data_IF_630620279962
#
_entry.id   IF_630620279962
#
_cell.length_a   1.000
_cell.length_b   1.000
_cell.length_c   1.000
_cell.angle_alpha   90.00
_cell.angle_beta   90.00
_cell.angle_gamma   90.00
#
_symmetry.space_group_name_H-M   'P 1'
#
loop_
_entity.id
_entity.type
_entity.pdbx_description
1 polymer ?
#
# COMPACT_ATOMS: atom_id res chain seq x y z
N UNK A 1 7.22 -6.61 -4.23
CA UNK A 1 7.89 -5.48 -4.12
C UNK A 1 8.24 -3.94 -4.22
N UNK A 2 7.11 -3.72 -2.75
CA UNK A 2 6.81 -2.46 -2.75
C UNK A 2 7.43 -1.51 -3.00
N UNK A 3 8.51 -1.34 -3.04
CA UNK A 3 10.10 -0.49 -3.07
C UNK A 3 10.41 0.06 -4.56
N UNK A 4 10.46 -1.12 -5.48
CA UNK A 4 10.42 -0.96 -6.46
C UNK A 4 9.40 -0.26 -7.39
N UNK A 5 9.88 0.83 -8.09
CA UNK A 5 9.50 1.52 -9.10
C UNK A 5 8.89 0.21 -10.75
N UNK A 6 10.09 0.12 -11.17
CA UNK A 6 10.31 -0.76 -12.02
C UNK A 6 9.48 -2.10 -12.48
N UNK A 7 9.30 -2.60 -11.19
CA UNK A 7 8.33 -3.44 -11.26
C UNK A 7 6.62 -3.30 -10.88
N UNK A 8 6.35 -2.17 -10.58
CA UNK A 8 5.14 -1.78 -10.40
C UNK A 8 5.03 -1.23 -11.67
N UNK A 9 5.51 -0.26 -12.41
CA UNK A 9 4.87 0.34 -13.41
C UNK A 9 5.32 -1.06 -14.61
N UNK A 10 6.33 -1.37 -14.62
CA UNK A 10 5.65 -2.79 -15.97
C UNK A 10 4.72 -3.29 -15.74
N UNK A 11 4.33 -3.47 -14.52
CA UNK A 11 2.31 -4.59 -14.21
C UNK A 11 1.71 -3.37 -14.70
N UNK A 12 1.86 -2.18 -14.02
CA UNK A 12 0.41 -1.53 -14.81
C UNK A 12 0.94 -1.25 -15.95
N UNK A 13 1.50 -0.93 -16.46
CA UNK A 13 1.72 -0.54 -18.01
C UNK A 13 1.77 -2.46 -19.11
N UNK A 14 1.29 -3.19 -17.97
CA UNK A 14 1.45 -4.62 -19.49
C UNK A 14 0.01 -4.73 -20.06
N UNK A 15 0.44 -4.66 -21.59
CA UNK A 15 -0.56 -4.67 -22.52
C UNK A 15 -1.49 -5.88 -22.33
N UNK A 16 -0.79 -6.79 -21.95
CA UNK A 16 -1.67 -8.62 -22.25
C UNK A 16 -2.60 -8.65 -21.12
N UNK A 17 -1.98 -7.79 -20.00
CA UNK A 17 -3.03 -8.10 -18.79
C UNK A 17 -3.64 -6.39 -17.75
N UNK A 18 -4.83 -6.03 -17.50
CA UNK A 18 -4.91 -5.40 -17.37
C UNK A 18 -4.80 -5.08 -15.65
N UNK A 19 -3.33 -5.18 -15.27
CA UNK A 19 -3.27 -4.91 -13.64
C UNK A 19 -4.20 -3.71 -13.00
N UNK A 20 -4.70 -4.04 -11.91
CA UNK A 20 -5.04 -3.12 -10.75
C UNK A 20 -4.87 -3.18 -9.76
N UNK A 21 -4.23 -1.94 -9.01
CA UNK A 21 -3.22 -1.95 -7.84
C UNK A 21 -3.97 -2.04 -6.63
N UNK A 22 -3.94 -2.72 -5.58
CA UNK A 22 -4.81 -2.88 -4.41
C UNK A 22 -3.46 -2.64 -3.50
N UNK A 23 -3.62 -1.42 -3.10
CA UNK A 23 -3.22 -0.97 -1.93
C UNK A 23 -3.64 -1.34 -0.36
N UNK A 24 -2.84 -1.05 0.49
CA UNK A 24 -2.96 -1.77 1.76
C UNK A 24 -1.49 -2.36 2.48
N UNK A 25 -1.79 -3.18 3.74
CA UNK A 25 -1.07 -3.35 4.44
C UNK A 25 -0.54 -5.02 4.31
N UNK A 26 -0.75 -5.46 5.37
CA UNK A 26 -0.55 -7.13 5.81
C UNK A 26 -2.03 -8.21 5.32
N UNK A 27 -3.06 -6.89 5.27
CA UNK A 27 -4.23 -7.73 4.71
C UNK A 27 -3.97 -8.73 3.42
N UNK A 28 -3.30 -8.49 2.47
CA UNK A 28 -2.91 -9.18 1.30
C UNK A 28 -1.92 -10.16 1.55
N UNK A 29 -1.80 -10.40 2.56
CA UNK A 29 -0.83 -11.63 3.17
C UNK A 29 -1.90 -12.78 3.05
N UNK A 30 -2.81 -12.17 3.93
CA UNK A 30 -3.66 -13.17 4.07
C UNK A 30 -4.84 -13.85 3.02
N UNK A 31 -4.37 -15.09 2.73
CA UNK A 31 -5.39 -15.99 1.12
C UNK A 31 -6.15 -16.72 2.39
N UNK A 32 -7.58 -16.83 1.64
CA UNK A 32 -9.36 -17.40 1.89
C UNK A 32 -9.44 -17.83 0.67
N UNK A 33 -10.56 -17.47 0.25
CA UNK A 33 -11.68 -17.77 -0.73
C UNK A 33 -12.05 -16.41 -0.90
N UNK A 34 -12.50 -15.84 -0.22
CA UNK A 34 -12.87 -14.40 -0.54
C UNK A 34 -11.16 -13.33 -1.13
N UNK A 35 -10.39 -13.88 -0.65
CA UNK A 35 -9.03 -13.31 -1.38
C UNK A 35 -9.71 -12.53 -2.85
N UNK A 36 -9.10 -11.34 -2.98
CA UNK A 36 -9.18 -10.71 -4.83
C UNK A 36 -8.67 -11.28 -5.57
N UNK A 37 -7.63 -11.75 -5.48
CA UNK A 37 -7.01 -12.90 -6.50
C UNK A 37 -7.64 -14.08 -6.44
N UNK A 38 -8.38 -15.15 -5.62
CA UNK A 38 -9.31 -15.93 -5.85
C UNK A 38 -10.74 -15.41 -6.68
N UNK A 39 -10.59 -14.61 -5.92
CA UNK A 39 -12.12 -14.01 -6.94
C UNK A 39 -12.09 -13.83 -8.40
N UNK A 40 -10.76 -12.98 -8.79
CA UNK A 40 -10.35 -12.72 -10.35
C UNK A 40 -10.00 -13.71 -11.63
N UNK A 41 -9.65 -14.67 -10.30
CA UNK A 41 -9.24 -16.22 -11.11
C UNK A 41 -10.33 -17.15 -11.08
N UNK A 42 -11.52 -17.56 -10.58
CA UNK A 42 -12.40 -17.93 -10.06
C UNK A 42 -13.61 -17.35 -11.12
N UNK A 43 -13.92 -16.28 -11.42
CA UNK A 43 -14.55 -15.47 -11.88
C UNK A 43 -14.25 -14.60 -13.45
N UNK A 44 -13.44 -15.26 -13.98
CA UNK A 44 -12.26 -14.58 -15.20
C UNK A 44 -12.67 -13.06 -14.95
N UNK A 45 -12.01 -12.56 -14.00
CA UNK A 45 -12.27 -11.08 -14.41
C UNK A 45 -11.47 -10.54 -14.97
N UNK A 46 -11.96 -9.20 -15.89
CA UNK A 46 -11.02 -8.53 -16.84
C UNK A 46 -10.35 -7.71 -16.25
N UNK A 47 -9.80 -8.21 -15.30
CA UNK A 47 -8.22 -7.53 -14.37
C UNK A 47 -7.97 -8.37 -13.52
N UNK A 48 -6.16 -8.41 -13.69
CA UNK A 48 -5.46 -8.87 -12.20
C UNK A 48 -5.42 -7.85 -11.07
N UNK A 49 -5.38 -8.44 -9.86
CA UNK A 49 -5.15 -7.60 -8.48
C UNK A 49 -3.65 -7.41 -8.70
N UNK A 50 -2.58 -5.92 -8.59
CA UNK A 50 -1.88 -6.38 -7.96
C UNK A 50 -0.98 -5.75 -6.88
N UNK A 51 -0.96 -6.76 -6.00
CA UNK A 51 -0.75 -6.02 -4.53
C UNK A 51 0.41 -5.17 -3.87
N UNK A 52 0.34 -4.39 -3.37
CA UNK A 52 1.00 -3.38 -2.97
C UNK A 52 1.29 -3.48 -1.68
N UNK A 53 0.85 -4.34 -0.75
CA UNK A 53 1.11 -4.15 1.11
C UNK A 53 2.19 -5.10 1.16
N UNK A 54 2.59 -4.39 2.39
CA UNK A 54 3.42 -5.39 3.07
C UNK A 54 3.15 -4.99 4.86
N UNK A 55 3.75 -6.62 5.31
CA UNK A 55 3.76 -5.85 7.29
C UNK A 55 3.94 -4.98 7.99
N UNK A 56 2.90 -3.64 8.16
CA UNK A 56 3.95 -2.25 8.69
C UNK A 56 3.94 -1.70 7.70
N UNK A 57 3.35 -1.83 6.25
CA UNK A 57 3.11 -0.52 5.23
C UNK A 57 2.10 0.46 6.22
N UNK A 58 2.22 1.46 6.36
CA UNK A 58 0.83 2.22 6.49
C UNK A 58 1.16 3.73 5.72
N UNK A 59 -0.22 4.50 5.76
CA UNK A 59 -0.76 5.35 4.24
C UNK A 59 0.32 6.23 4.51
N UNK A 60 1.39 6.45 4.99
CA UNK A 60 2.70 7.72 4.54
C UNK A 60 3.54 7.22 3.46
N UNK A 61 3.66 5.60 4.03
CA UNK A 61 4.60 4.99 2.72
C UNK A 61 3.36 3.98 1.33
N UNK A 62 2.35 4.18 1.56
CA UNK A 62 1.36 3.96 0.38
C UNK A 62 1.38 5.04 -0.29
N UNK A 63 1.01 6.19 0.20
CA UNK A 63 1.19 7.55 -0.48
C UNK A 63 2.56 7.88 -1.21
N UNK A 64 3.63 7.64 -0.66
CA UNK A 64 4.91 7.87 -1.38
C UNK A 64 4.81 6.59 -2.55
N UNK A 65 4.32 5.52 -2.22
CA UNK A 65 4.18 4.02 -3.34
C UNK A 65 3.41 5.10 -4.30
N UNK A 66 2.68 5.47 -3.93
CA UNK A 66 1.52 5.79 -5.63
C UNK A 66 2.30 6.88 -5.94
N UNK A 67 3.06 8.02 -5.73
CA UNK A 67 3.72 9.23 -6.02
C UNK A 67 4.36 8.34 -7.39
N UNK A 68 5.43 7.09 -6.83
CA UNK A 68 6.08 6.66 -7.81
C UNK A 68 5.18 6.37 -9.22
N UNK A 69 4.17 6.29 -8.96
CA UNK A 69 3.46 5.60 -10.15
C UNK A 69 1.97 6.43 -10.55
N UNK A 70 2.40 7.43 -10.36
CA UNK A 70 1.31 8.61 -10.75
C UNK A 70 0.47 8.52 -12.25
N UNK A 71 1.48 8.60 -13.27
CA UNK A 71 1.58 8.17 -14.78
C UNK A 71 0.50 7.14 -14.67
N UNK A 72 0.69 6.29 -14.43
CA UNK A 72 -0.18 5.25 -14.44
C UNK A 72 -1.14 4.89 -13.65
N UNK A 73 -1.30 5.65 -12.76
CA UNK A 73 -2.62 5.71 -12.15
C UNK A 73 -3.46 6.72 -12.18
N UNK A 74 -2.88 7.83 -13.53
CA UNK A 74 -4.03 8.43 -13.92
C UNK A 74 -5.14 8.04 -14.69
N UNK A 75 -6.23 8.18 -14.76
CA UNK A 75 -7.52 7.84 -15.26
C UNK A 75 -7.85 6.19 -15.36
N UNK A 76 -6.88 5.57 -14.26
CA UNK A 76 -6.88 3.90 -13.97
C UNK A 76 -7.88 3.98 -12.81
N UNK A 77 -8.06 2.78 -12.24
CA UNK A 77 -8.60 1.86 -11.23
C UNK A 77 -7.64 1.33 -9.81
N UNK A 78 -7.64 1.95 -9.00
CA UNK A 78 -7.06 1.36 -7.76
C UNK A 78 -7.77 1.56 -6.67
N UNK A 79 -7.19 0.58 -5.70
CA UNK A 79 -8.32 0.16 -4.56
C UNK A 79 -7.05 0.13 -3.53
N UNK A 80 -7.69 1.04 -2.58
CA UNK A 80 -7.04 1.38 -1.20
C UNK A 80 -7.26 0.61 -0.24
N UNK A 81 -6.74 -0.02 0.93
CA UNK A 81 -7.86 -0.82 2.12
C UNK A 81 -6.71 0.21 2.90
N UNK A 82 -7.93 1.41 3.72
CA UNK A 82 -7.59 1.39 5.17
C UNK A 82 -7.52 1.19 6.55
N UNK A 83 -6.29 0.66 7.00
CA UNK A 83 -6.52 0.01 8.31
C UNK A 83 -6.66 1.00 9.13
N UNK A 84 -7.77 0.74 10.25
CA UNK A 84 -8.32 1.64 11.20
C UNK A 84 -7.01 1.91 11.90
N UNK A 85 -6.37 0.59 12.84
CA UNK A 85 -4.99 0.69 13.51
C UNK A 85 -3.71 1.85 13.29
N UNK A 86 -3.61 2.26 11.71
CA UNK A 86 -2.68 2.83 11.25
C UNK A 86 -2.84 4.40 12.00
N UNK A 87 -4.20 4.76 12.55
CA UNK A 87 -4.83 5.98 13.18
C UNK A 87 -4.69 5.99 14.85
N UNK A 88 -4.07 5.32 15.27
CA UNK A 88 -3.70 4.90 16.59
C UNK A 88 -2.75 5.69 16.63
N UNK A 89 -2.50 6.14 18.42
CA UNK A 89 -1.01 6.47 18.87
C UNK A 89 0.57 5.95 18.55
N UNK A 90 0.04 4.56 18.27
CA UNK A 90 0.90 3.75 18.28
C UNK A 90 1.13 3.15 16.70
N UNK A 91 -0.04 3.77 15.78
CA UNK A 91 -0.39 2.88 14.60
C UNK A 91 1.14 3.21 13.47
N UNK A 92 1.47 3.92 13.93
CA UNK A 92 2.62 4.26 12.84
C UNK A 92 4.27 4.54 13.97
N UNK A 93 5.19 4.26 13.20
CA UNK A 93 6.32 4.18 13.69
C UNK A 93 7.27 4.33 12.47
N UNK A 94 8.65 5.45 13.05
CA UNK A 94 9.44 5.91 12.85
C UNK A 94 10.26 3.82 11.51
N UNK A 95 10.52 2.85 12.81
CA UNK A 95 11.14 1.99 11.83
C UNK A 95 10.55 1.23 10.85
N UNK A 96 9.04 0.82 11.02
CA UNK A 96 8.30 0.56 10.09
C UNK A 96 8.43 1.36 8.76
N UNK A 97 8.48 2.98 9.04
CA UNK A 97 8.39 4.00 7.74
C UNK A 97 9.66 3.58 7.16
N UNK A 98 10.47 3.42 7.95
CA UNK A 98 11.77 3.63 7.15
C UNK A 98 12.47 1.96 6.32
N UNK A 99 11.54 1.05 6.70
CA UNK A 99 11.97 -0.56 5.93
C UNK A 99 10.86 -0.23 4.45
N UNK A 100 10.12 0.55 4.48
CA UNK A 100 9.83 0.89 3.44
C UNK A 100 9.34 2.22 2.46
N UNK A 101 10.12 3.07 3.22
CA UNK A 101 10.74 3.75 2.46
C UNK A 101 12.06 3.53 1.54
N UNK A 102 12.29 4.48 0.29
CA UNK A 102 13.02 4.62 -0.73
C UNK A 102 13.52 6.20 -1.06
N UNK A 103 14.84 6.34 -1.55
CA UNK A 103 15.00 7.74 -2.18
C UNK A 103 13.91 7.81 -3.21
N UNK A 104 13.53 6.84 -4.72
CA UNK A 104 13.09 7.40 -5.74
C UNK A 104 11.58 7.56 -5.25
N UNK A 105 11.10 6.85 -4.35
CA UNK A 105 9.55 7.29 -3.85
C UNK A 105 9.76 9.22 -3.14
N UNK A 106 10.56 9.38 -2.75
CA UNK A 106 11.17 10.73 -2.21
C UNK A 106 11.49 11.58 -3.44
N UNK A 107 11.67 11.24 -4.62
CA UNK A 107 12.36 12.28 -5.32
C UNK A 107 10.57 12.17 -6.16
N UNK A 108 10.28 11.09 -6.66
CA UNK A 108 8.65 10.96 -7.35
C UNK A 108 7.64 12.25 -6.85
N UNK A 109 7.66 12.14 -5.18
CA UNK A 109 7.26 12.98 -4.75
C UNK A 109 7.63 14.47 -4.69
N UNK A 110 8.70 14.94 -4.61
CA UNK A 110 9.06 16.32 -4.82
C UNK A 110 9.12 17.02 -6.24
N UNK A 111 9.39 15.73 -7.03
CA UNK A 111 9.27 16.30 -8.86
C UNK A 111 7.72 16.87 -8.92
N UNK A 112 6.60 16.54 -7.92
CA UNK A 112 5.43 16.71 -8.65
C UNK A 112 5.21 18.29 -8.26
N UNK A 113 6.29 18.98 -7.12
CA UNK A 113 6.44 20.01 -7.08
C UNK A 113 5.22 20.97 -6.45
N UNK A 114 4.58 20.47 -5.73
CA UNK A 114 3.36 20.42 -5.06
C UNK A 114 3.37 21.42 -3.55
N UNK A 115 2.41 22.42 -3.04
CA UNK A 115 3.08 23.04 -1.76
C UNK A 115 1.77 23.04 -1.03
N UNK A 116 0.96 22.60 -1.83
CA UNK A 116 -0.60 22.35 -1.39
C UNK A 116 -0.37 21.51 0.73
N UNK A 117 -1.27 21.98 1.14
CA UNK A 117 -1.46 21.70 2.45
C UNK A 117 -1.38 20.48 2.89
N UNK A 118 -1.95 19.18 1.89
CA UNK A 118 -1.23 17.95 2.06
C UNK A 118 -0.09 17.46 1.70
N UNK A 119 0.96 18.24 1.05
CA UNK A 119 1.79 17.85 0.55
C UNK A 119 2.96 18.47 1.68
N UNK A 120 2.30 19.67 2.29
CA UNK A 120 3.46 20.30 3.36
C UNK A 120 3.22 19.40 4.35
N UNK A 121 2.00 18.49 4.65
CA UNK A 121 1.62 17.77 5.99
C UNK A 121 2.51 16.21 5.42
N UNK A 122 2.71 16.06 4.56
CA UNK A 122 3.33 14.97 4.38
C UNK A 122 4.65 14.76 4.22
N UNK A 123 5.50 16.02 3.94
CA UNK A 123 6.74 16.74 3.92
C UNK A 123 7.10 16.70 5.13
N UNK A 124 6.60 17.01 6.35
CA UNK A 124 6.78 17.48 7.91
C UNK A 124 6.61 15.94 8.40
N UNK A 125 5.75 15.17 8.54
CA UNK A 125 5.77 13.92 8.46
C UNK A 125 6.94 12.76 8.31
N UNK A 126 7.31 13.04 7.14
CA UNK A 126 8.18 12.48 6.14
C UNK A 126 9.41 12.52 6.98
N UNK A 127 9.80 14.30 7.43
CA UNK A 127 11.28 14.50 7.83
C UNK A 127 11.07 14.15 9.56
N UNK A 128 9.66 14.25 10.31
CA UNK A 128 10.05 13.55 11.60
C UNK A 128 9.88 12.17 11.97
N UNK A 129 9.44 11.35 10.42
CA UNK A 129 9.76 9.85 10.47
C UNK A 129 11.37 9.66 10.41
N UNK A 130 11.77 10.50 9.42
CA UNK A 130 13.23 9.83 8.97
C UNK A 130 14.44 11.15 8.97
N UNK A 131 14.87 12.05 10.32
CA UNK A 131 15.20 13.34 9.99
C UNK A 131 16.59 13.02 8.97
N UNK A 132 16.95 12.30 9.05
CA UNK A 132 18.34 11.99 8.38
C UNK A 132 18.02 11.57 7.01
N UNK A 133 17.46 12.76 6.15
CA UNK A 133 17.06 11.91 4.80
C UNK A 133 17.67 12.89 3.55
N UNK A 134 17.97 12.04 2.63
CA UNK A 134 18.63 12.67 1.26
C UNK A 134 17.78 13.89 0.81
N UNK A 135 17.62 14.80 0.29
CA UNK A 135 17.16 15.88 -0.36
C UNK A 135 16.22 16.79 0.96
N UNK A 136 17.27 16.58 2.12
CA UNK A 136 16.24 17.13 3.65
C UNK A 136 15.78 18.78 3.13
N UNK A 137 16.52 19.57 2.68
CA UNK A 137 16.87 20.80 2.54
C UNK A 137 15.34 20.82 1.32
N UNK A 138 15.13 20.21 0.13
CA UNK A 138 14.02 20.37 -0.63
C UNK A 138 12.74 19.87 0.12
N UNK A 139 12.90 18.47 0.88
CA UNK A 139 11.67 18.57 1.72
C UNK A 139 11.33 18.96 2.71
N UNK A 140 12.41 20.46 3.49
CA UNK A 140 11.89 21.03 4.52
C UNK A 140 11.42 22.44 3.72
N UNK A 141 11.55 22.69 2.50
CA UNK A 141 11.24 24.01 1.33
C UNK A 141 9.50 23.72 1.41
N UNK A 142 9.56 22.14 1.21
CA UNK A 142 7.96 21.52 0.71
C UNK A 142 7.05 21.66 2.24
N UNK A 143 8.09 21.24 3.18
CA UNK A 143 7.29 21.22 4.93
C UNK A 143 6.48 22.64 5.25
N UNK A 144 7.44 23.75 4.56
CA UNK A 144 7.12 24.96 5.02
C UNK A 144 6.57 25.95 3.71
N UNK A 145 5.72 25.25 3.05
CA UNK A 145 5.08 25.90 2.14
C UNK A 145 5.98 26.45 0.68
N UNK A 146 7.20 26.11 0.81
CA UNK A 146 8.21 26.94 -0.31
C UNK A 146 8.24 26.36 -1.38
N UNK A 147 8.13 27.37 -2.22
CA UNK A 147 8.48 26.71 -3.73
C UNK A 147 9.76 26.02 -3.63
N UNK A 148 9.94 25.14 -4.41
CA UNK A 148 11.33 24.97 -5.21
C UNK A 148 12.23 25.67 -6.24
N UNK A 149 13.19 25.73 -6.18
CA UNK A 149 13.93 26.36 -7.20
C UNK A 149 14.20 25.82 -8.41
N UNK A 150 15.00 26.74 -9.01
CA UNK A 150 15.74 25.91 -10.81
C UNK A 150 16.36 24.91 -9.88
N UNK A 151 17.51 24.96 -9.12
CA UNK A 151 18.55 24.25 -8.71
C UNK A 151 18.19 23.31 -8.44
N UNK A 152 17.04 23.38 -7.23
CA UNK A 152 16.06 22.45 -6.28
C UNK A 152 15.98 21.22 -7.26
N UNK A 153 15.04 21.99 -8.23
CA UNK A 153 14.38 20.90 -9.31
C UNK A 153 15.37 20.46 -10.02
N UNK A 154 16.58 20.76 -10.20
CA UNK A 154 17.87 19.74 -11.44
C UNK A 154 18.22 19.08 -10.55
N UNK A 155 18.44 19.49 -9.12
CA UNK A 155 19.19 18.38 -8.19
C UNK A 155 17.97 17.27 -7.91
N UNK A 156 16.73 17.49 -7.38
CA UNK A 156 15.78 16.99 -7.57
C UNK A 156 15.94 15.60 -8.83
N UNK A 157 15.70 16.13 -9.98
CA UNK A 157 15.58 14.84 -11.26
C UNK A 157 17.04 14.40 -11.23
N UNK A 158 18.14 14.83 -11.15
CA UNK A 158 19.43 14.19 -11.04
C UNK A 158 19.31 12.99 -10.11
N UNK A 159 18.79 13.13 -9.09
CA UNK A 159 18.04 12.03 -7.67
C UNK A 159 17.41 11.04 -8.38
N UNK A 160 16.43 11.44 -8.95
CA UNK A 160 15.06 10.24 -9.61
C UNK A 160 16.25 10.07 -10.86
N UNK A 161 17.10 10.55 -11.58
CA UNK A 161 17.80 9.35 -12.70
C UNK A 161 18.52 8.57 -12.01
N UNK A 162 19.32 8.88 -11.10
CA UNK A 162 20.23 7.93 -10.20
C UNK A 162 19.32 6.61 -9.59
N UNK A 163 18.38 6.98 -9.10
CA UNK A 163 17.49 5.80 -8.08
C UNK A 163 16.74 5.29 -9.30
N UNK A 164 16.02 5.65 -10.10
CA UNK A 164 15.46 4.90 -11.24
C UNK A 164 16.89 3.73 -11.96
N UNK A 165 18.13 4.01 -12.14
CA UNK A 165 19.17 3.65 -12.09
C UNK A 165 19.39 2.05 -11.34
N UNK A 166 19.41 2.83 -10.07
CA UNK A 166 19.71 1.85 -9.03
C UNK A 166 18.48 0.68 -9.11
N UNK A 167 17.36 1.04 -8.70
CA UNK A 167 15.89 0.25 -9.04
C UNK A 167 16.07 -0.58 -10.15
N UNK A 168 16.94 -0.37 -11.23
CA UNK A 168 17.03 -1.22 -12.62
C UNK A 168 17.96 -2.06 -12.59
N UNK A 169 19.02 -1.98 -11.82
CA UNK A 169 20.32 -3.09 -10.76
C UNK A 169 19.49 -4.71 -10.45
N UNK A 170 18.38 -3.57 -9.58
CA UNK A 170 18.45 -5.09 -8.31
C UNK A 170 16.62 -5.52 -8.80
N UNK A 171 15.87 -4.58 -9.77
CA UNK A 171 14.91 -5.12 -10.03
C UNK A 171 14.25 -6.84 -10.80
N UNK A 172 15.34 -7.10 -11.49
CA UNK A 172 15.38 -8.42 -11.94
C UNK A 172 15.41 -9.59 -10.66
N UNK A 173 16.11 -9.89 -10.00
CA UNK A 173 16.36 -10.73 -8.62
C UNK A 173 14.68 -10.65 -7.71
N UNK A 174 13.90 -9.68 -8.33
CA UNK A 174 12.40 -9.53 -7.61
C UNK A 174 11.69 -10.33 -8.44
N UNK A 175 11.99 -10.54 -9.30
CA UNK A 175 11.11 -11.21 -10.52
C UNK A 175 10.09 -12.73 -9.91
N UNK A 176 8.78 -12.44 -9.60
CA UNK A 176 7.85 -13.65 -9.74
C UNK A 176 8.09 -15.08 -9.05
N UNK A 177 8.02 -15.55 -8.25
CA UNK A 177 7.34 -16.32 -7.61
C UNK A 177 6.04 -17.26 -7.89
N UNK A 178 5.58 -17.68 -9.53
CA UNK A 178 4.91 -18.73 -9.91
C UNK A 178 4.08 -19.58 -8.98
N UNK A 179 5.16 -20.19 -8.21
CA UNK A 179 4.90 -21.04 -6.78
C UNK A 179 3.85 -20.49 -5.84
N UNK A 180 3.94 -19.02 -5.62
CA UNK A 180 2.37 -18.62 -4.85
C UNK A 180 1.71 -18.46 -5.39
N UNK A 181 1.26 -18.68 -6.49
CA UNK A 181 -0.09 -18.95 -7.06
C UNK A 181 -0.51 -20.16 -7.05
N UNK A 182 0.19 -21.23 -7.30
CA UNK A 182 -0.38 -22.82 -6.95
C UNK A 182 -0.45 -22.86 -5.39
N UNK A 183 -0.18 -22.14 -4.80
CA UNK A 183 0.17 -22.46 -3.53
C UNK A 183 -1.31 -21.99 -2.56
N UNK A 184 -1.23 -20.65 -3.13
CA UNK A 184 -2.18 -19.53 -2.45
C UNK A 184 -3.67 -19.22 -3.21
N UNK A 185 -3.49 -19.47 -4.47
CA UNK A 185 -5.03 -19.03 -4.95
C UNK A 185 -5.61 -20.69 -5.20
N UNK A 186 -4.70 -21.55 -6.02
CA UNK A 186 -5.77 -22.73 -6.84
C UNK A 186 -6.39 -23.16 -5.37
N UNK A 187 -6.00 -23.60 -4.36
CA UNK A 187 -6.73 -24.25 -3.05
C UNK A 187 -8.02 -23.81 -2.92
N UNK A 188 -7.99 -22.63 -2.86
CA UNK A 188 -9.58 -21.99 -2.90
C UNK A 188 -10.29 -21.65 -3.63
N UNK A 189 -9.91 -22.09 -5.09
CA UNK A 189 -11.21 -22.18 -6.10
C UNK A 189 -12.67 -23.08 -5.67
N UNK A 190 -11.86 -24.08 -5.48
CA UNK A 190 -12.83 -25.27 -5.18
C UNK A 190 -13.94 -24.56 -3.69
N UNK A 191 -13.66 -23.88 -3.20
CA UNK A 191 -14.70 -22.77 -2.09
C UNK A 191 -15.77 -22.19 -1.91
N UNK A 192 -15.47 -21.66 -3.98
CA UNK A 192 -16.21 -20.50 -4.16
C UNK A 192 -17.69 -21.21 -5.21
N UNK A 193 -18.40 -20.58 -5.34
CA UNK A 193 -19.98 -21.51 -5.97
C UNK A 193 -19.47 -21.07 -7.62
N UNK A 194 -19.64 -21.84 -8.30
CA UNK A 194 -19.41 -21.66 -10.06
C UNK A 194 -20.22 -20.64 -10.28
N UNK A 195 -20.80 -19.73 -10.09
CA UNK A 195 -21.51 -18.85 -10.67
C UNK A 195 -21.66 -17.96 -9.74
N UNK A 196 -20.77 -16.40 -9.85
CA UNK A 196 -21.18 -15.35 -9.23
C UNK A 196 -22.31 -14.97 -8.88
N UNK A 197 -22.46 -14.84 -6.95
CA UNK A 197 -23.47 -14.35 -6.61
C UNK A 197 -23.31 -13.50 -5.21
N UNK A 198 -23.49 -12.35 -5.00
CA UNK A 198 -23.08 -12.16 -3.57
C UNK A 198 -23.41 -12.93 -2.74
N UNK A 199 -25.05 -13.24 -2.76
CA UNK A 199 -25.54 -14.26 -1.68
C UNK A 199 -24.68 -15.20 -0.91
N UNK A 200 -24.17 -15.87 -2.09
CA UNK A 200 -23.43 -17.51 -2.22
C UNK A 200 -22.46 -16.72 -1.60
N UNK A 201 -21.87 -15.33 -1.99
CA UNK A 201 -20.31 -15.40 -1.28
C UNK A 201 -20.22 -14.55 0.00
N UNK A 202 -21.70 -14.27 0.43
CA UNK A 202 -21.98 -14.14 2.10
C UNK A 202 -21.78 -15.25 2.75
N UNK A 203 -22.97 -16.50 1.81
CA UNK A 203 -22.80 -17.66 2.74
C UNK A 203 -20.83 -18.22 3.10
N UNK A 204 -20.02 -18.33 1.86
CA UNK A 204 -18.65 -18.47 2.06
C UNK A 204 -17.88 -17.65 3.38
N UNK A 205 -18.42 -16.34 3.10
CA UNK A 205 -18.25 -15.24 4.31
C UNK A 205 -18.74 -15.82 5.26
N UNK A 206 -19.55 -16.15 5.75
CA UNK A 206 -20.09 -16.31 6.99
C UNK A 206 -19.56 -17.60 7.80
N UNK A 207 -19.70 -19.20 6.59
CA UNK A 207 -18.81 -20.35 7.08
C UNK A 207 -17.45 -19.85 7.54
N UNK A 208 -16.68 -19.46 7.23
CA UNK A 208 -15.33 -18.86 6.77
C UNK A 208 -14.94 -18.24 8.47
N UNK A 209 -15.96 -17.10 8.87
CA UNK A 209 -16.15 -16.92 10.13
C UNK A 209 -16.46 -17.31 11.16
N UNK A 210 -17.16 -18.36 10.84
CA UNK A 210 -17.67 -19.16 12.02
C UNK A 210 -16.57 -20.08 12.55
N UNK A 211 -16.09 -20.77 11.09
CA UNK A 211 -14.87 -21.87 11.66
C UNK A 211 -13.80 -21.12 12.22
N UNK A 212 -13.27 -19.74 11.96
CA UNK A 212 -12.18 -19.41 12.02
C UNK A 212 -12.55 -18.43 13.56
N UNK A 213 -13.36 -17.47 14.10
CA UNK A 213 -13.55 -16.66 15.25
C UNK A 213 -14.92 -16.67 15.84
N UNK A 214 -14.08 -16.90 17.22
CA UNK A 214 -15.11 -16.62 18.60
C UNK A 214 -15.74 -15.21 18.03
N UNK A 215 -16.07 -14.92 17.30
CA UNK A 215 -16.88 -13.51 17.27
C UNK A 215 -17.98 -12.77 18.30
N UNK A 216 -17.53 -11.68 19.26
CA UNK A 216 -18.34 -10.65 19.65
C UNK A 216 -19.84 -10.45 18.59
N UNK A 217 -20.39 -10.08 19.09
CA UNK A 217 -22.12 -8.95 18.51
C UNK A 217 -21.56 -8.30 17.42
N UNK A 218 -20.39 -7.82 17.55
CA UNK A 218 -19.33 -6.99 16.11
C UNK A 218 -18.82 -7.81 15.18
N UNK A 219 -19.29 -8.97 15.18
CA UNK A 219 -18.01 -9.75 13.95
C UNK A 219 -16.73 -10.24 14.65
N UNK A 220 -16.04 -9.68 15.75
CA UNK A 220 -14.55 -9.50 15.63
C UNK A 220 -14.70 -10.61 16.80
N UNK A 221 -12.73 -11.30 17.08
CA UNK A 221 -12.80 -11.98 17.71
C UNK A 221 -12.20 -11.34 18.88
N UNK A 222 -13.48 -12.08 19.70
CA UNK A 222 -13.51 -11.35 21.04
C UNK A 222 -11.64 -11.60 22.24
N UNK A 223 -11.08 -12.49 21.89
CA UNK A 223 -9.36 -11.92 22.15
C UNK A 223 -8.66 -11.05 21.49
N UNK A 224 -8.97 -10.18 20.21
CA UNK A 224 -8.29 -9.27 19.53
C UNK A 224 -9.25 -7.89 20.10
N UNK A 225 -10.42 -8.53 20.21
CA UNK A 225 -11.28 -6.90 20.60
C UNK A 225 -10.85 -6.94 22.25
N UNK A 226 -10.76 -7.68 23.22
CA UNK A 226 -10.90 -7.40 24.35
C UNK A 226 -9.17 -7.15 24.73
N UNK A 227 -8.48 -7.19 24.14
CA UNK A 227 -6.87 -7.51 24.77
C UNK A 227 -6.18 -6.44 23.31
N UNK A 228 -6.76 -6.26 22.28
CA UNK A 228 -6.23 -5.21 21.66
C UNK A 228 -7.08 -4.04 21.15
N UNK A 229 -8.40 -4.16 20.84
CA UNK A 229 -9.18 -2.97 20.23
C UNK A 229 -9.53 -2.19 21.00
N UNK A 230 -10.76 -2.75 21.65
CA UNK A 230 -11.14 -1.77 23.06
C UNK A 230 -10.25 -0.60 23.82
N UNK A 231 -8.97 -1.45 24.26
CA UNK A 231 -8.39 -0.06 24.55
C UNK A 231 -7.46 0.77 23.58
N UNK A 232 -7.95 0.61 22.69
CA UNK A 232 -7.07 1.38 21.60
C UNK A 232 -8.42 2.53 20.73
N UNK A 233 -9.79 1.46 20.82
CA UNK A 233 -10.25 2.26 20.02
C UNK A 233 -10.77 3.57 20.52
N UNK A 234 -10.95 3.43 21.79
CA UNK A 234 -11.35 4.41 22.65
C UNK A 234 -10.39 5.55 22.89
N UNK A 235 -9.77 5.30 22.55
CA UNK A 235 -8.47 6.54 22.15
C UNK A 235 -7.41 6.78 20.79
N UNK A 236 -8.70 7.48 20.00
CA UNK A 236 -8.03 7.70 18.46
C UNK A 236 -7.09 8.81 18.36
N UNK A 237 -6.18 8.92 19.69
CA UNK A 237 -5.25 10.40 19.72
C UNK A 237 -4.80 10.69 18.31
N UNK A 238 -4.13 9.58 17.81
CA UNK A 238 -3.48 9.53 17.01
C UNK A 238 -4.33 9.75 15.20
N UNK A 239 -5.42 10.32 15.52
CA UNK A 239 -6.28 9.69 13.99
C UNK A 239 -6.00 10.72 12.81
N UNK A 240 -5.99 12.41 13.35
CA UNK A 240 -5.78 13.22 12.35
C UNK A 240 -4.31 13.86 12.25
N UNK A 241 -3.44 12.72 13.42
CA UNK A 241 -1.82 12.87 13.14
C UNK A 241 -1.38 12.01 12.27
N UNK A 242 -2.50 10.46 11.55
CA UNK A 242 -1.94 9.88 11.16
C UNK A 242 -2.92 9.59 9.45
N UNK A 243 -4.26 10.42 9.63
CA UNK A 243 -4.81 10.53 8.21
C UNK A 243 -3.82 11.31 7.35
#
# INVERSE_FOLDING_TARGET
NFKSRINKTTALSDKNHRFVPFFGSSEWLRFDALHPAVLAEKYDRNYRPYFIGQRGAASLNQYLGMQQMLPELKNGTAVYVLSPQWFTKKGYNSAAFQQFYNNDQLSSFLSQNQTDANSQYAAQRILEMKPEITMKSQLSKVANGQDLNSLDKTYIQFMAELNKREDALFSPFAASNNANYDKKVLPYLKELPDKFSYEALDQVAVRDAEAHTKSNDFGIDDRFYKKRLAKKIGKLKGFQKNL
#
